data_IF_302104513549
#
_entry.id   IF_302104513549
#
_cell.length_a   1.000
_cell.length_b   1.000
_cell.length_c   1.000
_cell.angle_alpha   90.00
_cell.angle_beta   90.00
_cell.angle_gamma   90.00
#
_symmetry.space_group_name_H-M   'P 1'
#
loop_
_entity.id
_entity.type
_entity.pdbx_description
1 polymer ?
#
# COMPACT_ATOMS: atom_id res chain seq x y z
N UNK A 1 -16.62 4.52 -1.45
CA UNK A 1 -16.74 3.31 -1.25
C UNK A 1 -15.79 3.55 0.61
N UNK A 2 -16.48 2.27 1.34
CA UNK A 2 -15.72 2.63 2.89
C UNK A 2 -15.42 1.22 2.91
N UNK A 3 -13.56 1.44 3.65
CA UNK A 3 -13.02 -0.44 3.65
C UNK A 3 -13.15 0.41 5.48
N UNK A 4 -13.67 -0.78 6.19
CA UNK A 4 -13.21 -0.54 7.46
C UNK A 4 -12.17 -2.13 8.30
N UNK A 5 -11.42 -1.76 8.91
CA UNK A 5 -10.97 -3.05 9.32
C UNK A 5 -10.88 -3.07 10.94
N UNK A 6 -11.12 -3.62 11.71
CA UNK A 6 -11.13 -4.02 13.02
C UNK A 6 -9.98 -5.33 13.38
N UNK A 7 -8.82 -4.24 13.68
CA UNK A 7 -7.73 -5.09 14.83
C UNK A 7 -7.65 -5.50 15.96
N UNK A 8 -7.85 -6.94 16.22
CA UNK A 8 -8.07 -7.15 18.00
C UNK A 8 -7.22 -6.24 18.92
N UNK A 9 -6.04 -5.85 18.76
CA UNK A 9 -4.79 -5.25 19.15
C UNK A 9 -4.25 -4.20 18.97
N UNK A 10 -5.06 -3.83 17.66
CA UNK A 10 -4.39 -2.45 17.31
C UNK A 10 -5.26 -1.41 17.02
N UNK A 11 -6.56 -1.92 16.93
CA UNK A 11 -7.89 -0.85 16.80
C UNK A 11 -8.56 -1.10 15.29
N UNK A 12 -8.75 -0.07 14.73
CA UNK A 12 -10.04 0.06 13.66
C UNK A 12 -9.16 1.01 13.09
N UNK A 13 -9.04 0.65 11.77
CA UNK A 13 -8.44 1.67 10.59
C UNK A 13 -9.93 2.01 9.65
N UNK A 14 -10.20 2.95 9.08
CA UNK A 14 -11.01 3.34 8.55
C UNK A 14 -10.40 3.93 7.27
N UNK A 15 -10.59 3.26 5.98
CA UNK A 15 -10.56 4.14 4.85
C UNK A 15 -11.48 4.74 4.46
N UNK A 16 -12.09 5.89 3.83
CA UNK A 16 -12.90 6.24 3.07
C UNK A 16 -12.64 7.25 2.16
N UNK A 17 -13.09 6.66 0.73
CA UNK A 17 -12.70 7.59 -0.27
C UNK A 17 -13.78 8.75 -0.67
N UNK A 18 -13.41 9.97 -0.37
CA UNK A 18 -14.23 11.22 -0.67
C UNK A 18 -14.23 11.59 -1.71
N UNK A 19 -15.36 12.38 -2.39
CA UNK A 19 -15.11 13.27 -3.49
C UNK A 19 -13.96 13.85 -4.23
N UNK A 20 -12.87 14.19 -3.26
CA UNK A 20 -11.85 14.87 -3.49
C UNK A 20 -10.87 14.69 -2.35
N UNK A 21 -10.61 14.03 -1.60
CA UNK A 21 -9.63 13.54 -0.99
C UNK A 21 -9.41 12.04 -0.21
N UNK A 22 -8.83 11.19 -0.26
CA UNK A 22 -8.25 9.99 0.88
C UNK A 22 -8.80 10.64 2.26
N UNK A 23 -9.29 9.90 2.69
CA UNK A 23 -9.95 9.81 4.39
C UNK A 23 -8.99 8.65 5.00
N UNK A 24 -8.07 8.96 6.17
CA UNK A 24 -8.02 7.61 6.46
C UNK A 24 -7.96 8.32 8.14
N UNK A 25 -8.81 7.21 8.94
CA UNK A 25 -8.81 7.69 10.34
C UNK A 25 -8.20 6.10 10.75
N UNK A 26 -7.25 6.13 11.55
CA UNK A 26 -6.84 5.02 12.67
C UNK A 26 -7.27 5.02 13.92
N UNK A 27 -8.15 4.70 14.47
CA UNK A 27 -8.41 4.26 15.92
C UNK A 27 -7.95 3.27 16.80
N UNK A 28 -7.46 3.76 17.79
CA UNK A 28 -6.65 2.56 18.89
C UNK A 28 -7.78 1.78 19.34
N UNK A 29 -7.21 0.63 20.16
CA UNK A 29 -8.52 -0.49 20.81
C UNK A 29 -9.47 0.31 22.00
N UNK A 30 -8.76 1.58 22.49
CA UNK A 30 -9.71 2.54 23.28
C UNK A 30 -10.47 3.31 22.64
N UNK A 31 -10.60 3.46 21.42
CA UNK A 31 -11.58 4.06 20.37
C UNK A 31 -10.53 5.74 20.16
N UNK A 32 -10.36 5.92 20.63
CA UNK A 32 -9.20 7.16 20.49
C UNK A 32 -8.38 7.28 19.04
N UNK A 33 -9.06 8.34 18.43
CA UNK A 33 -8.12 8.99 16.71
C UNK A 33 -6.66 8.61 17.27
N UNK A 34 -5.66 8.16 16.94
CA UNK A 34 -4.45 7.85 16.58
C UNK A 34 -3.95 8.58 15.14
N UNK A 35 -4.41 8.78 13.99
CA UNK A 35 -4.25 9.07 13.02
C UNK A 35 -5.94 9.28 12.45
N UNK A 36 -5.97 11.14 12.51
CA UNK A 36 -6.59 11.27 11.38
C UNK A 36 -5.84 12.22 10.06
N UNK A 37 -5.78 11.64 8.82
CA UNK A 37 -5.33 12.23 7.53
C UNK A 37 -5.93 12.54 6.53
N UNK A 38 -6.57 13.47 5.84
CA UNK A 38 -6.69 13.59 4.66
C UNK A 38 -6.13 14.20 3.92
N UNK A 39 -5.61 13.09 2.74
CA UNK A 39 -4.99 13.75 1.78
C UNK A 39 -5.58 13.84 -0.28
N UNK A 40 -5.35 15.20 -0.11
CA UNK A 40 -5.87 15.59 -1.28
C UNK A 40 -5.62 14.41 -2.78
N UNK A 41 -6.15 14.50 -3.51
CA UNK A 41 -5.72 13.49 -4.73
C UNK A 41 -4.81 13.79 -5.72
N UNK A 42 -4.28 15.35 -5.58
CA UNK A 42 -2.65 15.51 -6.29
C UNK A 42 -1.79 14.94 -5.20
N UNK A 43 -1.74 14.81 -4.25
CA UNK A 43 -0.69 13.95 -3.74
C UNK A 43 -0.62 12.33 -3.61
N UNK A 44 -1.38 11.89 -3.85
CA UNK A 44 -2.11 10.17 -3.74
C UNK A 44 -1.14 9.63 -4.59
N UNK A 45 -0.53 10.27 -5.57
CA UNK A 45 0.21 9.18 -6.72
C UNK A 45 1.62 9.66 -6.40
N UNK A 46 2.34 8.26 -6.64
CA UNK A 46 1.97 7.11 -6.75
C UNK A 46 1.09 5.51 -6.01
N UNK A 47 -0.04 5.94 -6.52
CA UNK A 47 0.05 4.58 -5.27
C UNK A 47 0.46 3.20 -5.84
N UNK A 48 0.91 2.98 -4.56
CA UNK A 48 2.02 1.49 -4.31
C UNK A 48 1.12 0.71 -3.59
N UNK A 49 0.30 -0.54 -4.14
CA UNK A 49 -0.42 -1.52 -2.99
C UNK A 49 0.75 -2.84 -3.20
N UNK A 50 1.54 -2.82 -1.79
CA UNK A 50 2.72 -3.62 -1.77
C UNK A 50 2.31 -4.96 -0.34
N UNK A 51 2.64 -6.21 -1.24
CA UNK A 51 1.82 -6.81 0.33
C UNK A 51 3.58 -7.79 0.38
N UNK A 52 3.60 -7.28 2.43
CA UNK A 52 4.69 -7.39 2.90
C UNK A 52 4.24 -8.22 3.90
N UNK A 53 5.12 -9.60 3.74
CA UNK A 53 4.56 -11.05 5.02
C UNK A 53 5.83 -10.95 5.58
N UNK A 54 5.86 -9.75 7.00
CA UNK A 54 6.71 -9.94 8.33
C UNK A 54 7.24 -11.40 8.55
N UNK A 55 7.52 -12.62 8.65
CA UNK A 55 7.68 -13.61 9.53
C UNK A 55 8.78 -13.26 10.71
N UNK A 56 8.50 -12.75 11.39
CA UNK A 56 9.60 -13.07 12.79
C UNK A 56 10.85 -14.22 12.31
N UNK A 57 11.62 -14.58 11.75
CA UNK A 57 12.11 -16.02 11.93
C UNK A 57 12.97 -16.79 12.73
N UNK A 58 13.88 -15.48 13.09
CA UNK A 58 14.46 -15.39 14.16
C UNK A 58 13.76 -15.30 15.76
N UNK A 59 12.59 -14.94 15.73
CA UNK A 59 12.05 -15.01 17.13
C UNK A 59 11.27 -16.09 17.25
N UNK A 60 10.58 -17.34 15.94
CA UNK A 60 10.53 -18.47 16.03
C UNK A 60 10.98 -19.16 16.48
N UNK A 61 12.65 -19.47 15.58
CA UNK A 61 13.72 -20.02 16.09
C UNK A 61 13.90 -20.53 17.53
N UNK A 62 14.30 -19.03 17.83
CA UNK A 62 14.95 -18.78 19.43
C UNK A 62 13.45 -19.75 20.50
N UNK A 63 11.79 -19.31 20.05
CA UNK A 63 11.16 -20.01 20.64
C UNK A 63 11.35 -21.16 20.56
N UNK A 64 11.14 -22.01 19.48
CA UNK A 64 11.38 -23.00 19.03
C UNK A 64 12.66 -24.35 19.90
N UNK A 65 13.47 -23.25 19.83
CA UNK A 65 14.80 -23.95 20.55
C UNK A 65 14.74 -23.62 21.87
N UNK A 66 14.03 -23.12 22.14
CA UNK A 66 13.54 -23.28 24.07
C UNK A 66 12.16 -23.91 24.29
N UNK A 67 11.26 -24.06 23.55
CA UNK A 67 10.20 -25.28 23.60
C UNK A 67 11.28 -26.51 23.73
N UNK A 68 12.50 -26.88 22.48
CA UNK A 68 12.61 -27.93 22.84
C UNK A 68 13.64 -28.06 24.23
N UNK A 69 14.42 -26.76 24.35
CA UNK A 69 14.96 -27.59 25.40
C UNK A 69 14.34 -27.97 27.07
N UNK A 70 13.02 -27.23 27.07
CA UNK A 70 11.90 -27.17 27.98
C UNK A 70 11.22 -28.24 28.07
N UNK A 71 11.31 -28.85 26.81
CA UNK A 71 11.04 -30.53 26.78
C UNK A 71 11.21 -31.30 26.81
N UNK A 72 12.81 -31.76 26.59
CA UNK A 72 14.00 -32.56 26.59
C UNK A 72 13.72 -32.97 28.16
N UNK A 73 13.76 -32.16 29.40
CA UNK A 73 13.65 -33.19 30.47
C UNK A 73 12.27 -33.69 30.71
N UNK A 74 11.02 -33.41 30.54
CA UNK A 74 9.80 -34.06 30.65
C UNK A 74 9.87 -35.35 29.81
N UNK A 75 9.74 -34.89 28.76
CA UNK A 75 10.40 -36.22 27.65
C UNK A 75 10.98 -37.33 27.84
N UNK A 76 12.44 -36.70 28.38
CA UNK A 76 13.32 -37.85 28.91
C UNK A 76 12.76 -38.60 30.22
N UNK A 77 11.77 -38.09 30.89
CA UNK A 77 11.34 -38.73 31.87
C UNK A 77 10.56 -39.65 31.53
N UNK A 78 9.53 -39.27 30.95
CA UNK A 78 8.38 -40.19 30.63
C UNK A 78 8.88 -41.22 29.55
N UNK A 79 10.18 -41.36 28.69
CA UNK A 79 10.46 -42.33 27.80
C UNK A 79 10.97 -43.12 29.12
N UNK A 80 11.56 -42.74 30.34
CA UNK A 80 12.51 -44.06 31.15
C UNK A 80 11.74 -44.68 32.24
N UNK A 81 10.28 -44.08 32.33
CA UNK A 81 9.51 -44.18 33.48
C UNK A 81 7.84 -44.89 32.86
N UNK A 82 7.61 -44.47 31.91
CA UNK A 82 6.56 -44.46 30.78
C UNK A 82 5.17 -44.07 31.54
N UNK A 83 5.62 -43.33 32.78
CA UNK A 83 4.17 -42.52 33.49
C UNK A 83 3.87 -41.08 33.16
N UNK A 84 3.11 -40.66 32.81
CA UNK A 84 2.89 -39.50 32.19
C UNK A 84 2.87 -38.57 33.63
N UNK A 85 3.70 -38.12 34.16
CA UNK A 85 3.98 -37.28 35.13
C UNK A 85 3.38 -35.35 34.95
N UNK A 86 3.11 -34.80 36.16
CA UNK A 86 2.19 -33.66 36.00
C UNK A 86 3.39 -32.60 34.93
N UNK A 87 4.70 -32.82 34.98
CA UNK A 87 5.58 -32.18 34.26
C UNK A 87 5.08 -32.30 32.73
N UNK A 88 4.66 -33.52 32.46
CA UNK A 88 4.34 -33.32 30.84
C UNK A 88 3.48 -32.70 30.60
N UNK A 89 1.97 -32.95 31.35
CA UNK A 89 0.94 -32.24 31.10
C UNK A 89 1.11 -30.96 31.22
N UNK A 90 2.02 -29.69 32.02
CA UNK A 90 2.13 -28.89 32.17
C UNK A 90 2.88 -28.36 30.73
N UNK A 91 3.84 -29.22 30.32
CA UNK A 91 4.82 -28.99 28.61
C UNK A 91 4.07 -28.89 27.73
N UNK A 92 2.95 -29.77 27.66
CA UNK A 92 1.64 -29.72 26.51
C UNK A 92 1.09 -28.64 26.55
N UNK A 93 0.52 -28.02 27.88
CA UNK A 93 0.09 -26.69 28.42
C UNK A 93 0.76 -25.46 27.82
N UNK A 94 2.36 -25.49 28.18
CA UNK A 94 3.00 -24.20 27.53
C UNK A 94 2.95 -24.49 25.98
N UNK A 95 3.17 -25.32 25.37
CA UNK A 95 3.08 -25.69 23.82
C UNK A 95 1.64 -25.45 23.46
N UNK A 96 0.68 -25.97 24.05
CA UNK A 96 -0.82 -25.25 23.35
C UNK A 96 -0.75 -23.60 23.11
N UNK A 97 -0.51 -23.35 24.74
CA UNK A 97 -0.61 -21.36 24.47
C UNK A 97 0.62 -20.64 23.60
N UNK A 98 1.16 -21.37 23.80
CA UNK A 98 2.64 -20.54 22.55
C UNK A 98 2.07 -21.12 21.05
N UNK A 99 1.45 -22.18 20.89
CA UNK A 99 1.08 -22.19 19.15
C UNK A 99 -0.27 -21.57 19.20
N UNK A 100 -1.19 -20.82 20.32
CA UNK A 100 -2.34 -20.23 20.20
C UNK A 100 -1.46 -18.72 20.40
N UNK A 101 -0.78 -18.40 21.17
CA UNK A 101 -0.26 -17.23 20.70
C UNK A 101 0.49 -17.21 19.62
N UNK A 102 0.78 -18.21 18.71
CA UNK A 102 1.62 -17.66 17.43
C UNK A 102 0.61 -17.57 16.46
N UNK A 103 -0.80 -18.26 16.39
CA UNK A 103 -1.83 -18.39 15.25
C UNK A 103 -2.34 -17.54 15.52
N UNK A 104 -2.59 -16.70 16.83
CA UNK A 104 -3.09 -15.29 16.76
C UNK A 104 -2.12 -14.37 16.39
N UNK A 105 -0.48 -14.14 16.52
CA UNK A 105 0.45 -13.64 15.51
C UNK A 105 0.05 -13.45 14.42
N UNK A 106 0.14 -14.90 13.73
CA UNK A 106 0.32 -15.61 12.24
C UNK A 106 -1.16 -14.19 11.34
N UNK A 107 -1.70 -14.42 12.26
CA UNK A 107 -3.53 -13.89 11.85
C UNK A 107 -3.35 -12.23 11.52
N UNK A 108 -2.26 -11.42 12.63
CA UNK A 108 -2.37 -10.04 12.95
C UNK A 108 -1.18 -9.28 12.34
N UNK A 109 -0.10 -10.18 12.44
CA UNK A 109 1.06 -9.75 12.41
C UNK A 109 1.97 -9.59 11.13
N UNK A 110 1.75 -11.04 11.25
CA UNK A 110 2.73 -11.47 10.09
C UNK A 110 2.27 -11.54 8.11
N UNK A 111 1.22 -11.43 8.00
CA UNK A 111 0.85 -10.83 6.47
C UNK A 111 0.49 -9.35 7.20
N UNK A 112 0.81 -8.65 6.56
CA UNK A 112 0.12 -6.97 6.02
C UNK A 112 0.25 -6.79 4.72
N UNK A 113 -0.97 -5.61 4.33
CA UNK A 113 -1.15 -5.12 3.43
C UNK A 113 -0.67 -3.45 3.75
N UNK A 114 0.38 -2.71 2.49
CA UNK A 114 0.66 -1.70 2.73
C UNK A 114 0.31 -0.88 1.53
N UNK A 115 -0.13 -0.02 1.75
CA UNK A 115 -0.85 1.00 0.58
C UNK A 115 -0.09 2.21 1.08
N UNK A 116 1.29 2.48 -0.05
CA UNK A 116 2.13 3.46 -0.16
C UNK A 116 1.52 4.60 -0.99
N UNK A 117 1.26 5.40 -0.55
CA UNK A 117 1.03 6.90 -1.46
C UNK A 117 2.56 7.92 -1.35
N UNK A 118 2.41 8.54 -2.02
CA UNK A 118 3.73 9.80 -2.15
C UNK A 118 3.78 10.37 -0.17
N UNK A 119 2.97 10.80 -0.12
CA UNK A 119 3.30 11.50 1.54
C UNK A 119 2.32 10.32 2.62
N UNK A 120 1.82 8.95 2.37
CA UNK A 120 1.34 8.34 3.23
C UNK A 120 1.36 7.04 3.04
N UNK A 121 1.59 6.13 4.16
CA UNK A 121 1.58 4.91 4.27
C UNK A 121 0.63 4.30 5.41
N UNK A 122 -0.24 3.85 4.43
CA UNK A 122 -1.20 3.15 5.30
C UNK A 122 -0.60 1.22 5.90
N UNK A 123 -0.39 0.88 6.66
CA UNK A 123 -0.50 -0.77 6.76
C UNK A 123 -1.79 -1.26 8.01
N UNK A 124 -2.45 -1.86 6.78
CA UNK A 124 -3.17 -3.01 6.88
C UNK A 124 -3.40 -4.56 7.35
N UNK A 125 -3.51 -4.84 8.45
CA UNK A 125 -3.50 -6.89 8.54
C UNK A 125 -4.17 -7.04 7.43
N UNK A 126 -3.01 -8.50 7.28
CA UNK A 126 -3.09 -8.84 5.33
C UNK A 126 -4.14 -10.06 5.42
N UNK A 127 -4.93 -9.97 5.90
CA UNK A 127 -6.32 -11.07 6.00
C UNK A 127 -6.57 -11.88 4.47
N UNK A 128 -6.23 -13.01 4.12
CA UNK A 128 -6.20 -13.18 2.64
C UNK A 128 -7.19 -13.23 2.16
N UNK A 129 -8.60 -13.20 3.02
CA UNK A 129 -9.86 -12.83 1.89
C UNK A 129 -10.12 -11.54 2.15
N UNK A 130 -9.41 -10.95 2.72
CA UNK A 130 -9.65 -9.17 2.34
C UNK A 130 -8.93 -8.51 1.18
N UNK A 131 -8.06 -9.36 0.62
CA UNK A 131 -6.77 -9.43 -0.55
C UNK A 131 -7.39 -8.79 -2.08
N UNK A 132 -8.85 -9.47 -1.89
CA UNK A 132 -10.18 -9.13 -3.39
C UNK A 132 -10.20 -7.78 -2.85
N UNK A 133 -10.99 -7.44 -1.64
CA UNK A 133 -11.77 -6.27 -1.79
C UNK A 133 -10.38 -4.90 -1.38
N UNK A 134 -9.49 -5.36 -1.02
CA UNK A 134 -8.27 -4.48 -0.54
C UNK A 134 -7.23 -3.96 -2.14
N UNK A 135 -7.32 -4.99 -3.37
CA UNK A 135 -7.08 -4.72 -4.70
C UNK A 135 -8.03 -3.95 -5.17
N UNK A 136 -9.32 -4.22 -5.20
CA UNK A 136 -10.56 -3.42 -5.55
C UNK A 136 -10.59 -1.86 -5.18
N UNK A 137 -10.63 -1.93 -3.62
CA UNK A 137 -10.19 -0.42 -3.29
C UNK A 137 -8.94 0.53 -3.77
N UNK A 138 -7.84 0.11 -4.05
CA UNK A 138 -6.42 0.81 -4.98
C UNK A 138 -6.97 0.44 -6.19
N UNK A 139 -7.15 -0.28 -6.77
CA UNK A 139 -7.56 -0.09 -8.33
C UNK A 139 -8.63 1.32 -8.17
N UNK A 140 -9.70 1.27 -7.30
CA UNK A 140 -11.17 2.29 -7.57
C UNK A 140 -10.50 3.75 -6.79
N UNK A 141 -9.33 3.52 -6.19
CA UNK A 141 -8.49 4.83 -5.43
C UNK A 141 -7.78 5.17 -6.86
N UNK A 142 -6.87 4.42 -7.66
CA UNK A 142 -6.28 5.14 -8.71
C UNK A 142 -7.05 5.68 -9.94
N UNK A 143 -8.01 4.96 -10.02
CA UNK A 143 -8.94 5.16 -11.27
C UNK A 143 -9.72 6.30 -10.90
N UNK A 144 -10.58 6.63 -9.82
CA UNK A 144 -10.70 8.04 -9.22
C UNK A 144 -9.69 8.93 -8.90
N UNK A 145 -8.50 9.34 -8.55
CA UNK A 145 -7.43 10.12 -8.56
C UNK A 145 -7.27 10.49 -9.96
N UNK A 146 -6.98 9.45 -11.18
CA UNK A 146 -6.74 9.85 -12.52
C UNK A 146 -8.28 10.43 -13.68
N UNK A 147 -9.49 10.08 -12.87
CA UNK A 147 -10.55 10.86 -13.61
C UNK A 147 -10.47 11.77 -12.86
N UNK A 148 -10.44 12.43 -11.45
CA UNK A 148 -9.92 13.65 -11.00
C UNK A 148 -9.41 14.83 -11.38
N UNK A 149 -8.04 13.79 -12.06
CA UNK A 149 -6.78 14.72 -12.34
C UNK A 149 -7.35 15.24 -13.82
N UNK A 150 -7.83 13.94 -14.51
CA UNK A 150 -8.18 14.40 -15.78
C UNK A 150 -9.17 15.64 -15.86
N UNK A 151 -10.08 15.32 -14.95
CA UNK A 151 -10.81 16.27 -15.34
C UNK A 151 -10.65 17.69 -14.83
N UNK A 152 -9.83 17.67 -13.84
CA UNK A 152 -9.57 19.33 -13.43
C UNK A 152 -8.28 20.21 -14.18
N UNK A 153 -7.31 18.72 -14.48
CA UNK A 153 -6.18 19.59 -15.27
C UNK A 153 -6.09 19.46 -16.83
N UNK A 154 -6.86 17.63 -17.35
CA UNK A 154 -6.65 17.66 -18.44
C UNK A 154 -7.17 18.59 -19.54
N UNK A 155 -7.87 19.60 -18.92
CA UNK A 155 -8.93 20.55 -19.99
C UNK A 155 -7.63 21.65 -20.05
N UNK A 156 -7.22 22.05 -21.42
CA UNK A 156 -6.53 22.83 -22.35
C UNK A 156 -7.46 24.05 -22.51
N UNK A 157 -6.55 25.19 -22.63
CA UNK A 157 -7.37 26.46 -23.38
C UNK A 157 -6.55 27.03 -24.40
N UNK A 158 -7.04 27.29 -25.37
CA UNK A 158 -5.95 27.59 -26.79
C UNK A 158 -5.56 28.94 -26.41
N UNK A 159 -6.37 29.57 -25.73
CA UNK A 159 -6.42 31.34 -25.77
C UNK A 159 -5.27 31.37 -24.05
N UNK A 160 -5.26 30.81 -23.11
CA UNK A 160 -4.18 31.17 -22.40
C UNK A 160 -2.97 30.81 -22.80
N UNK A 161 -1.70 30.74 -21.49
CA UNK A 161 -0.24 30.84 -21.66
C UNK A 161 -0.10 29.35 -21.40
N UNK A 162 0.77 29.07 -22.70
CA UNK A 162 0.95 27.75 -23.35
C UNK A 162 1.98 27.23 -22.20
N UNK A 163 2.88 27.80 -21.29
CA UNK A 163 4.16 27.36 -20.66
C UNK A 163 3.80 26.70 -19.62
N UNK A 164 2.53 27.39 -18.71
CA UNK A 164 1.87 26.43 -17.48
C UNK A 164 0.90 25.02 -17.50
N UNK A 165 0.54 25.12 -19.03
CA UNK A 165 -0.48 24.62 -19.58
C UNK A 165 0.67 23.10 -20.50
N UNK A 166 1.91 23.34 -20.82
CA UNK A 166 2.86 22.50 -20.82
C UNK A 166 3.59 21.64 -20.01
N UNK A 167 3.24 22.36 -18.60
CA UNK A 167 3.90 22.01 -17.76
C UNK A 167 3.01 20.83 -17.18
N UNK A 168 1.79 21.06 -17.39
CA UNK A 168 0.54 20.02 -16.24
C UNK A 168 0.47 19.48 -17.27
N UNK A 169 0.36 19.01 -18.62
CA UNK A 169 0.94 18.04 -19.58
C UNK A 169 1.66 17.07 -19.02
N UNK A 170 2.54 17.38 -18.88
CA UNK A 170 4.02 16.76 -18.86
C UNK A 170 3.66 15.37 -17.19
N UNK A 171 3.31 17.36 -16.11
CA UNK A 171 2.91 16.44 -14.95
C UNK A 171 2.17 15.25 -15.12
N UNK A 172 1.00 15.70 -15.50
CA UNK A 172 -0.16 14.43 -15.86
C UNK A 172 0.35 13.05 -16.50
N UNK A 173 1.59 13.68 -17.30
CA UNK A 173 1.98 12.24 -18.19
C UNK A 173 2.86 11.49 -16.88
N UNK A 174 4.14 12.22 -16.09
CA UNK A 174 4.76 11.99 -15.11
C UNK A 174 4.05 10.76 -14.48
N UNK A 175 2.80 11.50 -13.67
CA UNK A 175 1.77 10.51 -12.90
C UNK A 175 0.96 9.57 -13.51
N UNK A 176 1.21 9.04 -14.71
CA UNK A 176 0.09 8.39 -16.00
C UNK A 176 -0.97 7.88 -15.90
N UNK A 177 -1.31 9.31 -15.82
CA UNK A 177 -2.90 9.94 -16.18
C UNK A 177 -2.82 10.16 -17.71
N UNK A 178 -2.39 10.70 -17.80
CA UNK A 178 -2.42 10.70 -19.67
C UNK A 178 -1.08 9.75 -20.23
N UNK A 179 -1.70 9.07 -21.58
CA UNK A 179 -0.57 8.49 -22.40
C UNK A 179 0.15 9.19 -23.08
N UNK A 180 1.31 8.59 -23.35
CA UNK A 180 2.60 9.47 -24.13
C UNK A 180 1.99 9.91 -25.12
N UNK A 181 0.76 9.43 -26.07
CA UNK A 181 0.01 9.84 -27.05
C UNK A 181 -1.00 10.51 -26.87
N UNK A 182 -1.58 10.45 -25.99
CA UNK A 182 -2.44 11.65 -25.72
C UNK A 182 -1.57 13.11 -24.76
N UNK A 183 -0.87 12.45 -24.25
CA UNK A 183 -0.16 14.19 -23.81
C UNK A 183 0.31 14.49 -25.06
N UNK A 184 1.13 13.89 -26.51
CA UNK A 184 1.63 14.44 -27.17
C UNK A 184 0.65 15.24 -28.45
N UNK A 185 -0.42 14.66 -28.07
CA UNK A 185 -1.38 14.68 -29.32
C UNK A 185 -2.31 16.44 -28.42
N UNK A 186 -1.84 16.67 -26.63
CA UNK A 186 -2.09 17.76 -26.40
C UNK A 186 -1.48 19.05 -26.35
N UNK A 187 -0.03 18.48 -26.34
CA UNK A 187 1.01 19.39 -26.81
C UNK A 187 0.70 19.93 -28.08
N UNK A 188 0.66 19.23 -28.77
CA UNK A 188 0.58 19.57 -30.32
C UNK A 188 -0.50 20.61 -30.46
N UNK A 189 -1.76 20.37 -30.33
CA UNK A 189 -2.77 21.40 -29.92
C UNK A 189 -2.42 22.75 -29.22
N UNK A 190 -1.42 22.55 -28.21
CA UNK A 190 -0.74 23.75 -27.73
C UNK A 190 -0.21 24.81 -28.58
N UNK A 191 1.08 23.97 -29.18
CA UNK A 191 2.15 24.26 -29.90
C UNK A 191 2.40 24.04 -31.01
N UNK A 192 1.26 23.70 -31.62
CA UNK A 192 1.04 23.38 -33.24
C UNK A 192 2.53 22.45 -33.84
N UNK A 193 3.34 22.09 -33.06
CA UNK A 193 4.33 20.97 -32.92
C UNK A 193 3.96 19.89 -32.63
N UNK A 194 5.04 19.25 -33.27
CA UNK A 194 4.66 17.34 -33.39
C UNK A 194 5.43 16.98 -31.93
N UNK A 195 6.31 17.66 -31.76
CA UNK A 195 7.49 16.95 -30.46
C UNK A 195 8.07 18.35 -29.85
N UNK A 196 8.00 17.83 -28.37
CA UNK A 196 8.67 19.23 -27.64
C UNK A 196 10.31 19.11 -27.66
N UNK A 197 10.69 17.47 -27.90
CA UNK A 197 12.48 17.75 -28.14
C UNK A 197 12.47 18.26 -28.72
N UNK A 198 13.97 18.92 -29.25
CA UNK A 198 15.03 19.19 -30.28
C UNK A 198 15.49 18.33 -30.95
N UNK A 199 15.07 18.30 -32.12
CA UNK A 199 15.85 17.16 -32.93
C UNK A 199 17.13 17.77 -33.17
N UNK A 200 18.00 16.82 -32.34
CA UNK A 200 19.65 16.86 -32.39
C UNK A 200 20.37 16.57 -33.95
N UNK A 201 20.29 17.17 -35.21
CA UNK A 201 20.96 17.08 -36.51
C UNK A 201 21.78 17.82 -36.41
N UNK A 202 23.01 17.27 -36.67
CA UNK A 202 24.84 17.90 -37.16
C UNK A 202 24.92 18.76 -35.93
N UNK A 203 24.91 17.78 -34.89
CA UNK A 203 25.26 18.93 -33.50
C UNK A 203 24.64 20.26 -33.40
N UNK A 204 23.60 20.86 -34.40
CA UNK A 204 22.20 21.96 -33.61
C UNK A 204 21.12 21.68 -33.20
N UNK A 205 20.10 21.79 -32.59
CA UNK A 205 19.16 21.74 -32.08
C UNK A 205 18.01 22.14 -33.12
N UNK A 206 17.86 21.74 -33.52
CA UNK A 206 16.53 21.72 -34.81
C UNK A 206 15.41 21.92 -33.92
N UNK A 207 13.98 22.96 -34.30
CA UNK A 207 12.74 23.07 -33.87
C UNK A 207 12.20 21.50 -35.21
N UNK A 208 11.05 21.48 -33.78
CA UNK A 208 10.60 20.07 -34.37
C UNK A 208 9.32 20.60 -35.71
N UNK A 209 8.84 19.82 -36.67
CA UNK A 209 8.32 20.48 -37.50
C UNK A 209 6.80 20.90 -36.93
N UNK A 210 6.14 21.86 -37.08
CA UNK A 210 4.66 22.30 -37.16
C UNK A 210 3.79 22.37 -37.68
N UNK A 211 2.49 21.13 -37.62
CA UNK A 211 1.42 20.94 -38.13
C UNK A 211 0.37 21.90 -38.35
N UNK A 212 -0.11 22.67 -39.42
CA UNK A 212 -0.91 23.28 -40.34
C UNK A 212 -2.38 22.70 -40.12
#
# INVERSE_FOLDING_TARGET
MIFNQKQLFQGTTRVVLRAESLYVCKRNPQGVATLETEVPYEEILPVKAVEHRHIPVNQLLLTGLLLVFLGYQPWRQWLATGQAGLSLYLWWGILGLNGLASWVRFEQQWCTFRLQTAHLVVTLAGRPWQRKKFRALAAELERRTKTYLRSEYGQVNPLGFIEPQLRRVAWLHELNVLSAREAQALSTRLTGRRSTTPLKSMGQELEAPYLN
#
